data_IF_245986113202
#
_entry.id   IF_245986113202
#
_cell.length_a   1.000
_cell.length_b   1.000
_cell.length_c   1.000
_cell.angle_alpha   90.00
_cell.angle_beta   90.00
_cell.angle_gamma   90.00
#
_symmetry.space_group_name_H-M   'P 1'
#
loop_
_entity.id
_entity.type
_entity.pdbx_description
1 polymer ?
#
# COMPACT_ATOMS: atom_id res chain seq x y z
N UNK A 1 -8.75 16.44 10.68
CA UNK A 1 -7.58 15.78 10.75
C UNK A 1 -6.85 16.14 12.46
N UNK A 2 -6.15 14.96 13.09
CA UNK A 2 -5.57 14.94 14.25
C UNK A 2 -4.30 16.34 14.58
N UNK A 3 -4.64 17.48 15.39
CA UNK A 3 -3.16 18.48 15.39
C UNK A 3 -2.03 17.57 16.04
N UNK A 4 -2.22 16.57 16.40
CA UNK A 4 -0.72 16.06 16.75
C UNK A 4 -0.24 15.72 15.60
N UNK A 5 -0.55 14.83 15.16
CA UNK A 5 -0.20 14.16 13.33
C UNK A 5 0.10 15.63 12.88
N UNK A 6 -0.74 17.07 12.23
CA UNK A 6 -0.82 17.96 11.47
C UNK A 6 1.19 18.43 12.13
N UNK A 7 0.87 18.73 13.21
CA UNK A 7 2.91 18.89 13.77
C UNK A 7 4.03 18.02 13.48
N UNK A 8 2.95 16.47 14.01
CA UNK A 8 4.71 15.63 13.74
C UNK A 8 4.65 15.64 11.83
N UNK A 9 4.00 16.06 10.99
CA UNK A 9 4.28 16.25 9.64
C UNK A 9 5.04 17.13 9.16
N UNK A 10 4.42 18.64 9.79
CA UNK A 10 5.56 19.90 9.68
C UNK A 10 6.84 20.03 9.88
N UNK A 11 6.92 19.18 11.14
CA UNK A 11 8.36 19.42 11.60
C UNK A 11 9.68 18.17 10.54
N UNK A 12 8.49 17.21 10.14
CA UNK A 12 9.35 16.72 9.53
C UNK A 12 9.76 16.95 7.61
N UNK A 13 9.00 18.46 7.90
CA UNK A 13 9.05 18.97 6.47
C UNK A 13 8.11 18.78 5.35
N UNK A 14 7.23 18.00 5.91
CA UNK A 14 6.65 16.90 4.53
C UNK A 14 5.04 17.76 4.48
N UNK A 15 4.80 18.54 3.13
CA UNK A 15 3.64 19.15 2.92
C UNK A 15 2.59 17.56 2.81
N UNK A 16 1.40 18.46 3.48
CA UNK A 16 0.47 17.42 3.36
C UNK A 16 -0.66 17.81 2.38
N UNK A 17 -1.21 16.54 1.41
CA UNK A 17 -2.31 16.84 0.20
C UNK A 17 -3.40 16.16 0.93
N UNK A 18 -4.19 16.89 0.88
CA UNK A 18 -5.82 16.03 0.71
C UNK A 18 -6.25 16.02 -0.36
N UNK A 19 -7.65 15.03 -0.76
CA UNK A 19 -8.16 14.82 -1.70
C UNK A 19 -9.38 16.20 -1.57
N UNK A 20 -9.96 17.04 -2.49
CA UNK A 20 -11.16 17.57 -2.09
C UNK A 20 -12.04 16.33 -1.83
N UNK A 21 -13.28 17.37 -1.12
CA UNK A 21 -14.34 16.51 -0.22
C UNK A 21 -15.28 15.85 -1.12
N UNK A 22 -15.90 14.52 -1.00
CA UNK A 22 -16.05 14.19 -2.30
C UNK A 22 -15.37 13.20 -3.52
N UNK A 23 -14.24 13.36 -3.25
CA UNK A 23 -13.38 12.65 -4.66
C UNK A 23 -12.79 11.69 -4.05
N UNK A 24 -13.34 10.47 -3.92
CA UNK A 24 -12.69 9.00 -3.86
C UNK A 24 -11.83 8.82 -5.11
N UNK A 25 -12.08 9.03 -6.37
CA UNK A 25 -11.36 8.50 -7.57
C UNK A 25 -9.82 9.30 -7.71
N UNK A 26 -9.32 9.74 -6.19
CA UNK A 26 -8.10 10.46 -6.13
C UNK A 26 -7.44 9.05 -5.53
N UNK A 27 -8.04 8.49 -4.74
CA UNK A 27 -7.41 7.61 -3.52
C UNK A 27 -7.70 5.79 -4.30
N UNK A 28 -8.61 5.68 -5.45
CA UNK A 28 -8.45 4.68 -6.38
C UNK A 28 -7.06 4.16 -6.39
N UNK A 29 -5.73 4.45 -6.57
CA UNK A 29 -4.77 3.37 -6.46
C UNK A 29 -4.02 2.42 -5.39
N UNK A 30 -4.76 3.41 -3.81
CA UNK A 30 -4.85 2.68 -2.62
C UNK A 30 -5.80 1.34 -2.09
N UNK A 31 -6.89 2.51 -2.77
CA UNK A 31 -8.22 1.38 -2.91
C UNK A 31 -7.68 0.00 -3.46
N UNK A 32 -7.68 0.15 -4.93
CA UNK A 32 -6.69 -1.54 -5.46
C UNK A 32 -6.25 -2.03 -5.05
N UNK A 33 -4.77 -1.12 -4.02
CA UNK A 33 -3.97 -1.89 -3.49
C UNK A 33 -4.60 -2.85 -2.32
N UNK A 34 -5.70 -2.15 -1.68
CA UNK A 34 -6.29 -2.91 -0.39
C UNK A 34 -6.82 -4.14 -0.63
N UNK A 35 -7.73 -3.84 -1.95
CA UNK A 35 -8.54 -5.17 -2.55
C UNK A 35 -7.55 -6.34 -2.51
N UNK A 36 -6.43 -5.77 -3.63
CA UNK A 36 -5.97 -6.75 -3.71
C UNK A 36 -5.30 -7.32 -2.86
N UNK A 37 -4.43 -6.77 -1.89
CA UNK A 37 -4.01 -7.23 -0.83
C UNK A 37 -5.14 -8.68 0.55
N UNK A 38 -6.23 -7.76 0.39
CA UNK A 38 -7.44 -8.63 1.20
C UNK A 38 -7.62 -9.49 0.40
N UNK A 39 -8.07 -10.01 -1.01
CA UNK A 39 -8.30 -10.87 -2.05
C UNK A 39 -7.17 -11.56 -1.98
N UNK A 40 -5.78 -11.49 -2.07
CA UNK A 40 -4.80 -12.47 -2.17
C UNK A 40 -4.31 -13.30 -1.26
N UNK A 41 -4.68 -12.93 -0.04
CA UNK A 41 -4.53 -12.86 1.03
C UNK A 41 -5.34 -13.79 2.41
N UNK A 42 -6.51 -12.53 2.16
CA UNK A 42 -7.41 -13.07 3.28
C UNK A 42 -8.83 -14.04 3.48
N UNK A 43 -9.19 -13.55 1.58
CA UNK A 43 -10.37 -13.88 1.09
C UNK A 43 -10.17 -15.56 0.06
N UNK A 44 -9.53 -15.49 -0.22
CA UNK A 44 -8.77 -16.97 -1.31
C UNK A 44 -8.60 -18.26 -0.18
N UNK A 45 -8.39 -18.08 0.85
CA UNK A 45 -7.55 -18.72 1.85
C UNK A 45 -9.30 -18.83 2.71
N UNK A 46 -10.33 -18.05 3.15
CA UNK A 46 -11.25 -17.70 4.30
C UNK A 46 -10.58 -17.55 5.83
N UNK A 47 -9.45 -16.72 5.73
CA UNK A 47 -9.48 -16.17 6.83
C UNK A 47 -9.73 -15.42 7.71
N UNK A 48 -11.03 -15.72 7.75
CA UNK A 48 -12.05 -14.35 8.10
C UNK A 48 -11.59 -14.03 9.78
N UNK A 49 -10.96 -15.32 10.94
CA UNK A 49 -10.74 -14.91 12.63
C UNK A 49 -9.13 -15.71 12.47
N UNK A 50 -8.23 -14.55 13.16
CA UNK A 50 -7.05 -14.73 13.34
C UNK A 50 -6.72 -14.06 14.58
N UNK A 51 -5.38 -14.31 15.43
CA UNK A 51 -4.67 -13.04 15.63
C UNK A 51 -3.83 -12.37 15.03
N UNK A 52 -3.60 -11.08 16.20
CA UNK A 52 -3.12 -10.09 14.94
C UNK A 52 -1.82 -10.42 14.96
N UNK A 53 -0.96 -11.18 15.76
CA UNK A 53 0.25 -11.52 15.27
C UNK A 53 0.00 -12.13 13.73
N UNK A 54 -0.87 -13.31 13.38
CA UNK A 54 -1.21 -13.70 12.25
C UNK A 54 -1.49 -12.70 11.06
N UNK A 55 -2.10 -11.86 11.32
CA UNK A 55 -2.15 -10.60 10.23
C UNK A 55 -0.66 -9.69 9.82
N UNK A 56 -0.39 -9.34 11.15
CA UNK A 56 0.77 -8.62 10.62
C UNK A 56 1.84 -9.20 9.97
N UNK A 57 1.90 -10.74 10.20
CA UNK A 57 3.10 -12.09 9.20
C UNK A 57 2.29 -11.78 7.89
N UNK A 58 1.25 -12.23 7.90
CA UNK A 58 0.52 -12.03 5.97
C UNK A 58 0.61 -10.70 5.68
N UNK A 59 0.19 -9.74 6.58
CA UNK A 59 1.10 -8.34 5.80
C UNK A 59 2.37 -7.98 5.20
N UNK A 60 3.13 -8.39 6.39
CA UNK A 60 4.64 -8.37 6.34
C UNK A 60 5.34 -9.03 5.35
N UNK A 61 4.55 -10.45 4.96
CA UNK A 61 4.83 -11.31 3.85
C UNK A 61 5.05 -10.92 2.74
N UNK A 62 2.77 -10.69 2.35
CA UNK A 62 2.25 -10.00 0.94
C UNK A 62 3.10 -8.42 0.97
N UNK A 63 3.65 -7.64 1.72
CA UNK A 63 4.59 -6.35 1.29
C UNK A 63 5.97 -7.13 0.38
N UNK A 64 6.37 -7.85 0.98
CA UNK A 64 7.50 -8.25 0.88
C UNK A 64 7.29 -8.53 -0.86
N UNK A 65 6.67 -9.65 -1.22
CA UNK A 65 6.04 -10.36 -2.11
C UNK A 65 5.39 -9.10 -2.80
N UNK A 66 4.83 -8.24 -2.44
CA UNK A 66 3.88 -7.19 -3.78
C UNK A 66 5.00 -6.41 -4.46
N UNK A 67 6.29 -5.53 -3.36
CA UNK A 67 7.27 -5.08 -3.93
C UNK A 67 8.34 -5.50 -4.59
N UNK A 68 8.51 -6.52 -4.21
CA UNK A 68 10.37 -7.54 -4.95
C UNK A 68 9.74 -8.08 -6.01
N UNK A 69 8.95 -9.49 -6.00
CA UNK A 69 8.12 -10.21 -6.60
C UNK A 69 7.45 -9.81 -7.98
N UNK A 70 6.14 -9.66 -7.37
CA UNK A 70 5.10 -9.54 -8.42
C UNK A 70 5.34 -8.18 -9.19
N UNK A 71 5.42 -9.16 -10.66
CA UNK A 71 5.15 -8.61 -12.21
C UNK A 71 4.44 -7.86 -12.64
N UNK A 72 4.31 -6.47 -12.99
CA UNK A 72 3.45 -6.00 -13.24
C UNK A 72 3.64 -4.90 -14.92
N UNK A 73 3.11 -5.84 -15.40
CA UNK A 73 3.08 -5.40 -17.05
C UNK A 73 2.71 -3.95 -17.17
N UNK A 74 2.25 -3.05 -16.64
CA UNK A 74 2.05 -1.51 -16.86
C UNK A 74 3.87 -0.93 -16.17
N UNK A 75 4.54 -2.07 -15.71
CA UNK A 75 6.06 -1.37 -14.98
C UNK A 75 6.58 -2.35 -16.20
N UNK A 76 6.54 -2.73 -17.17
CA UNK A 76 7.43 -3.07 -18.13
C UNK A 76 7.60 -4.48 -17.59
N UNK A 77 7.03 -5.43 -17.67
CA UNK A 77 6.94 -6.72 -16.31
C UNK A 77 7.96 -6.64 -15.84
N UNK A 78 8.18 -6.20 -14.43
CA UNK A 78 9.50 -5.77 -13.39
C UNK A 78 8.43 -5.86 -11.89
N UNK A 79 8.92 -5.70 -11.20
CA UNK A 79 8.43 -5.63 -9.81
C UNK A 79 8.71 -3.81 -9.41
N UNK A 80 8.05 -3.84 -8.42
CA UNK A 80 7.56 -2.26 -7.95
C UNK A 80 9.35 -1.79 -8.12
N UNK A 81 9.76 -2.66 -7.05
CA UNK A 81 11.57 -2.05 -6.70
C UNK A 81 12.70 -2.10 -8.03
N UNK A 82 12.22 -3.36 -8.62
CA UNK A 82 13.31 -3.06 -10.19
C UNK A 82 12.70 -2.14 -10.92
N UNK A 83 11.77 -1.43 -10.98
CA UNK A 83 10.68 -0.59 -11.92
C UNK A 83 11.69 0.47 -11.30
N UNK A 84 11.62 0.93 -9.87
CA UNK A 84 12.53 2.16 -9.18
C UNK A 84 13.41 2.40 -9.34
N UNK A 85 14.43 1.47 -9.37
CA UNK A 85 16.12 1.35 -9.45
C UNK A 85 16.39 1.46 -10.86
N UNK A 86 15.27 1.65 -11.63
CA UNK A 86 15.89 1.78 -12.94
C UNK A 86 15.25 3.28 -13.02
N UNK A 87 14.02 3.76 -13.16
CA UNK A 87 13.67 4.98 -13.03
C UNK A 87 14.31 5.98 -12.55
N UNK A 88 14.91 5.51 -11.16
CA UNK A 88 15.77 6.96 -10.27
C UNK A 88 16.91 6.60 -11.11
N UNK A 89 17.24 7.76 -11.78
CA UNK A 89 19.02 8.39 -12.36
C UNK A 89 19.57 8.95 -11.22
#
# INVERSE_FOLDING_TARGET
TSYAYQKAVKEKGITMSMSRKGTPADNSPIETFHSSLKSETFYLDDIYHTTNARVINIVEEYMYYYNNIRIKTKLNNQSPVQYRQLVVK
#
